data_IF_250374612523
#
_entry.id   IF_250374612523
#
_cell.length_a   1.000
_cell.length_b   1.000
_cell.length_c   1.000
_cell.angle_alpha   90.00
_cell.angle_beta   90.00
_cell.angle_gamma   90.00
#
_symmetry.space_group_name_H-M   'P 1'
#
loop_
_entity.id
_entity.type
_entity.pdbx_description
1 polymer ?
#
# COMPACT_ATOMS: atom_id res chain seq x y z
N UNK A 1 5.71 19.23 8.88
CA UNK A 1 4.64 18.76 8.13
C UNK A 1 4.77 17.56 6.99
N UNK A 2 4.96 16.25 7.07
CA UNK A 2 5.38 15.07 6.96
C UNK A 2 6.75 14.97 6.54
N UNK A 3 7.55 16.18 5.70
CA UNK A 3 9.22 15.97 5.78
C UNK A 3 10.15 15.58 6.81
N UNK A 4 9.29 15.64 8.02
CA UNK A 4 10.42 15.49 9.37
C UNK A 4 9.70 14.74 10.12
N UNK A 5 8.99 13.27 9.27
CA UNK A 5 8.31 12.26 10.02
C UNK A 5 9.75 10.95 9.16
N UNK A 6 9.62 9.99 10.46
CA UNK A 6 10.74 9.45 9.87
C UNK A 6 9.82 8.01 9.13
N UNK A 7 10.14 6.81 8.71
CA UNK A 7 9.74 5.89 8.24
C UNK A 7 8.76 5.13 8.90
N UNK A 8 9.20 5.00 10.02
CA UNK A 8 8.46 4.14 11.60
C UNK A 8 6.80 5.10 11.54
N UNK A 9 7.20 6.58 11.60
CA UNK A 9 5.94 7.16 12.04
C UNK A 9 5.10 7.02 10.68
N UNK A 10 5.08 7.19 9.57
CA UNK A 10 4.88 7.29 8.47
C UNK A 10 4.06 5.88 7.81
N UNK A 11 4.33 4.78 8.78
CA UNK A 11 3.83 3.12 8.45
C UNK A 11 3.11 2.99 9.77
N UNK A 12 3.07 4.20 10.85
CA UNK A 12 2.14 4.02 11.88
C UNK A 12 0.82 3.39 11.29
N UNK A 13 -0.04 3.38 12.38
CA UNK A 13 -1.65 3.45 11.87
C UNK A 13 -2.54 4.32 12.34
N UNK A 14 -3.08 4.89 11.27
CA UNK A 14 -3.85 6.61 12.50
C UNK A 14 -4.92 5.79 13.16
N UNK A 15 -4.99 6.67 13.82
CA UNK A 15 -6.29 7.06 15.23
C UNK A 15 -6.94 7.68 15.12
N UNK A 16 -7.13 8.85 14.14
CA UNK A 16 -7.89 10.23 14.52
C UNK A 16 -8.07 10.01 12.39
N UNK A 17 -9.48 10.72 12.17
CA UNK A 17 -9.56 11.38 10.93
C UNK A 17 -8.73 11.74 10.40
N UNK A 18 -8.07 12.67 10.91
CA UNK A 18 -7.24 13.49 10.79
C UNK A 18 -5.53 13.25 10.31
N UNK A 19 -5.15 11.61 11.03
CA UNK A 19 -3.98 11.47 10.85
C UNK A 19 -4.16 10.75 9.70
N UNK A 20 -5.18 10.43 8.76
CA UNK A 20 -5.33 9.92 7.79
C UNK A 20 -4.74 10.84 6.49
N UNK A 21 -5.05 12.00 6.97
CA UNK A 21 -5.12 13.04 6.06
C UNK A 21 -5.32 13.16 4.36
N UNK A 22 -6.42 12.71 4.59
CA UNK A 22 -7.48 12.45 3.59
C UNK A 22 -9.12 13.45 4.14
N UNK A 23 -9.16 13.54 2.33
CA UNK A 23 -11.16 14.19 2.64
C UNK A 23 -11.86 12.99 3.44
N UNK A 24 -12.77 13.39 4.11
CA UNK A 24 -13.85 12.35 4.84
C UNK A 24 -14.29 11.66 3.50
N UNK A 25 -14.92 12.68 3.08
CA UNK A 25 -16.03 11.64 2.19
C UNK A 25 -15.27 10.76 0.92
N UNK A 26 -13.97 10.58 0.90
CA UNK A 26 -13.03 9.49 -0.11
C UNK A 26 -13.42 8.02 1.18
N UNK A 27 -13.48 8.27 2.16
CA UNK A 27 -13.51 7.23 2.84
C UNK A 27 -15.36 6.42 2.82
N UNK A 28 -15.68 7.62 2.81
CA UNK A 28 -17.09 7.24 3.07
C UNK A 28 -17.80 6.53 1.61
N UNK A 29 -17.36 7.48 0.47
CA UNK A 29 -17.70 6.50 -0.75
C UNK A 29 -17.33 5.45 -0.92
N UNK A 30 -15.87 5.53 0.31
CA UNK A 30 -15.39 3.40 -0.38
C UNK A 30 -16.53 2.79 0.44
N UNK A 31 -17.14 3.20 2.08
CA UNK A 31 -17.83 2.51 2.47
C UNK A 31 -19.00 2.36 1.85
N UNK A 32 -19.70 3.41 1.42
CA UNK A 32 -20.71 3.34 0.28
C UNK A 32 -20.52 1.96 -0.82
N UNK A 33 -19.79 2.41 -1.63
CA UNK A 33 -19.31 1.42 -2.43
C UNK A 33 -19.23 -0.30 -2.52
N UNK A 34 -18.56 -0.19 -1.01
CA UNK A 34 -18.74 -1.68 -0.51
C UNK A 34 -20.04 -2.23 -0.20
N UNK A 35 -21.04 -1.77 0.37
CA UNK A 35 -22.21 -1.98 1.05
C UNK A 35 -22.97 -1.80 -0.25
N UNK A 36 -23.09 -1.09 -1.51
CA UNK A 36 -23.60 -1.34 -2.46
C UNK A 36 -23.59 -3.13 -3.34
N UNK A 37 -21.93 -2.83 -3.25
CA UNK A 37 -21.37 -3.85 -3.58
C UNK A 37 -21.99 -5.33 -3.17
N UNK A 38 -21.96 -5.44 -1.41
CA UNK A 38 -22.41 -6.59 -1.11
C UNK A 38 -23.59 -6.52 0.51
N UNK A 39 -24.13 -5.44 -0.19
CA UNK A 39 -25.58 -5.46 0.34
C UNK A 39 -25.17 -5.25 1.81
N UNK A 40 -25.80 -6.59 2.84
CA UNK A 40 -25.43 -6.20 4.35
C UNK A 40 -23.82 -6.64 5.01
N UNK A 41 -23.39 -5.42 5.58
CA UNK A 41 -22.31 -6.08 5.77
C UNK A 41 -21.86 -5.86 7.17
N UNK A 42 -20.78 -6.52 8.15
CA UNK A 42 -20.50 -6.16 9.20
C UNK A 42 -19.30 -5.90 9.37
N UNK A 43 -19.76 -4.56 10.35
CA UNK A 43 -18.67 -3.89 10.64
C UNK A 43 -17.16 -4.58 10.64
N UNK A 44 -16.68 -5.85 11.01
CA UNK A 44 -15.30 -6.53 10.69
C UNK A 44 -15.22 -6.65 8.77
N UNK A 45 -16.03 -7.17 8.49
CA UNK A 45 -15.80 -6.89 7.34
C UNK A 45 -15.61 -5.71 6.55
N UNK A 46 -15.91 -4.25 6.99
CA UNK A 46 -15.62 -2.73 6.87
C UNK A 46 -14.38 -2.97 7.07
N UNK A 47 -14.21 -3.53 8.22
CA UNK A 47 -12.49 -2.82 8.75
C UNK A 47 -11.46 -4.14 7.95
N UNK A 48 -11.75 -4.83 7.83
CA UNK A 48 -10.97 -6.49 6.86
C UNK A 48 -11.04 -5.22 5.24
N UNK A 49 -11.83 -4.34 4.99
CA UNK A 49 -11.60 -3.91 3.21
C UNK A 49 -10.60 -2.39 3.51
N UNK A 50 -11.17 -1.85 4.65
CA UNK A 50 -10.60 -0.02 4.67
C UNK A 50 -9.33 -0.61 5.43
N UNK A 51 -9.63 -1.29 6.37
CA UNK A 51 -8.11 -1.39 6.97
C UNK A 51 -7.86 0.33 8.03
N UNK A 52 -8.72 0.90 8.34
CA UNK A 52 -8.80 2.16 9.56
C UNK A 52 -9.62 1.71 10.44
N UNK A 53 -9.50 0.99 11.04
CA UNK A 53 -10.39 0.87 12.53
C UNK A 53 -10.74 1.64 13.58
N UNK A 54 -9.86 2.45 13.93
CA UNK A 54 -9.83 3.39 15.17
C UNK A 54 -10.83 5.02 14.65
N UNK A 55 -10.98 4.62 13.15
CA UNK A 55 -11.87 5.72 12.70
C UNK A 55 -13.16 5.61 12.58
N UNK A 56 -13.27 3.98 11.91
CA UNK A 56 -14.22 3.13 11.37
C UNK A 56 -16.17 3.75 11.78
N UNK A 57 -15.46 3.81 13.42
CA UNK A 57 -16.45 4.05 14.26
C UNK A 57 -17.70 5.35 14.54
N UNK A 58 -16.60 6.20 15.01
CA UNK A 58 -16.94 7.47 14.40
C UNK A 58 -17.51 7.72 12.88
N UNK A 59 -17.01 7.27 11.92
CA UNK A 59 -17.68 7.16 10.25
C UNK A 59 -19.25 6.80 10.21
N UNK A 60 -19.10 5.75 10.35
CA UNK A 60 -20.61 4.87 10.63
C UNK A 60 -21.81 5.31 11.38
N UNK A 61 -21.27 6.04 12.33
CA UNK A 61 -22.04 6.51 13.52
C UNK A 61 -22.53 7.64 12.66
N UNK A 62 -21.59 8.68 12.22
CA UNK A 62 -22.15 9.98 11.27
C UNK A 62 -22.76 9.30 10.14
N UNK A 63 -22.27 8.41 9.03
CA UNK A 63 -23.41 7.86 8.33
C UNK A 63 -24.59 7.55 8.66
N UNK A 64 -25.07 6.91 9.52
CA UNK A 64 -26.42 6.67 10.84
C UNK A 64 -27.15 7.96 10.52
N UNK A 65 -26.31 8.92 11.41
CA UNK A 65 -26.99 10.75 11.72
C UNK A 65 -27.30 10.59 10.59
N UNK A 66 -26.71 10.65 9.48
CA UNK A 66 -26.65 11.32 7.46
C UNK A 66 -28.14 10.56 7.25
N UNK A 67 -28.71 9.56 7.91
CA UNK A 67 -29.61 8.68 7.12
C UNK A 67 -29.32 7.85 6.06
N UNK A 68 -27.51 7.79 6.12
CA UNK A 68 -26.71 7.01 4.72
C UNK A 68 -27.07 5.60 4.81
N UNK A 69 -27.34 5.08 6.34
CA UNK A 69 -27.04 3.73 7.01
C UNK A 69 -28.15 3.44 7.91
N UNK A 70 -28.14 2.14 7.74
CA UNK A 70 -29.04 1.25 8.77
C UNK A 70 -28.24 0.16 9.27
N UNK A 71 -28.93 0.12 10.75
CA UNK A 71 -28.07 -0.63 11.60
C UNK A 71 -29.29 -1.96 12.13
N UNK A 72 -28.50 -3.42 11.66
CA UNK A 72 -29.12 -4.55 11.61
C UNK A 72 -28.46 -4.89 12.85
N UNK A 73 -29.46 -5.64 13.83
CA UNK A 73 -28.21 -6.51 15.02
C UNK A 73 -27.99 -7.58 14.08
N UNK A 74 -26.90 -8.34 14.77
CA UNK A 74 -25.94 -8.94 14.35
C UNK A 74 -25.41 -9.86 15.85
N UNK A 75 -24.45 -9.79 16.36
CA UNK A 75 -23.80 -11.09 16.88
C UNK A 75 -23.88 -9.81 18.26
N UNK A 76 -24.85 -10.01 19.28
CA UNK A 76 -25.10 -9.22 20.22
C UNK A 76 -23.80 -9.02 21.53
N UNK A 77 -23.12 -10.15 21.79
CA UNK A 77 -21.65 -10.73 22.45
C UNK A 77 -20.95 -9.33 22.26
N UNK A 78 -20.45 -9.27 20.82
CA UNK A 78 -19.56 -7.77 20.27
C UNK A 78 -20.15 -6.51 20.67
N UNK A 79 -21.64 -6.09 21.31
CA UNK A 79 -22.18 -5.11 20.80
C UNK A 79 -22.20 -4.04 19.34
N UNK A 80 -21.34 -2.76 19.72
CA UNK A 80 -21.65 -2.15 18.49
C UNK A 80 -21.03 -2.72 17.35
N UNK A 81 -19.53 -3.62 17.61
CA UNK A 81 -19.03 -4.47 16.59
C UNK A 81 -19.37 -5.55 16.04
N UNK A 82 -20.55 -6.17 16.76
CA UNK A 82 -21.39 -7.06 16.17
C UNK A 82 -22.50 -6.58 15.15
N UNK A 83 -22.93 -5.39 14.72
CA UNK A 83 -23.59 -4.54 14.00
C UNK A 83 -23.65 -4.95 12.52
N UNK A 84 -24.08 -5.19 11.71
CA UNK A 84 -24.06 -5.07 10.49
C UNK A 84 -24.88 -4.20 9.55
N UNK A 85 -24.40 -3.61 8.75
CA UNK A 85 -24.79 -2.26 8.30
C UNK A 85 -25.45 -2.45 7.01
N UNK A 86 -26.45 -1.92 6.76
CA UNK A 86 -27.03 -1.76 5.30
C UNK A 86 -27.34 -0.13 4.89
N UNK A 87 -27.31 -0.58 3.27
CA UNK A 87 -27.55 0.91 2.75
C UNK A 87 -29.35 1.66 3.03
N UNK A 88 -29.43 2.61 3.74
CA UNK A 88 -30.55 3.05 2.93
C UNK A 88 -30.88 3.34 2.06
N UNK A 89 -32.27 4.30 1.35
CA UNK A 89 -32.85 4.64 -0.09
C UNK A 89 -31.72 5.74 -0.36
N UNK A 90 -31.39 6.96 0.87
CA UNK A 90 -30.50 7.70 0.31
C UNK A 90 -29.23 7.33 0.11
N UNK A 91 -28.62 6.23 1.28
CA UNK A 91 -27.30 5.78 0.98
C UNK A 91 -26.98 5.24 -0.22
N UNK A 92 -28.07 4.79 -0.87
CA UNK A 92 -27.86 3.71 -2.02
C UNK A 92 -27.86 4.74 -3.43
N UNK A 93 -28.65 5.72 -3.60
CA UNK A 93 -28.63 7.19 -4.52
C UNK A 93 -27.07 7.63 -4.41
N UNK A 94 -26.25 8.00 -3.24
CA UNK A 94 -25.15 8.46 -3.22
C UNK A 94 -24.28 7.23 -3.22
N UNK A 95 -24.60 5.98 -3.02
CA UNK A 95 -23.55 5.18 -3.58
C UNK A 95 -23.27 4.78 -4.75
N UNK A 96 -24.71 4.62 -5.56
CA UNK A 96 -24.39 5.17 -7.27
C UNK A 96 -23.59 6.07 -7.61
N UNK A 97 -24.09 7.10 -7.33
CA UNK A 97 -23.20 8.18 -7.73
C UNK A 97 -21.56 8.07 -7.34
N UNK A 98 -20.87 7.44 -6.10
CA UNK A 98 -19.91 7.11 -6.07
C UNK A 98 -19.34 6.07 -6.80
N UNK A 99 -19.81 5.44 -7.45
CA UNK A 99 -19.22 4.59 -8.38
C UNK A 99 -18.92 5.15 -9.75
N UNK A 100 -19.98 5.87 -9.74
CA UNK A 100 -19.55 6.55 -11.29
C UNK A 100 -18.09 7.50 -11.23
N UNK A 101 -18.05 7.45 -9.93
CA UNK A 101 -16.53 8.39 -9.91
C UNK A 101 -15.25 7.50 -9.77
N UNK A 102 -15.52 6.41 -8.94
CA UNK A 102 -14.46 5.34 -9.10
C UNK A 102 -15.44 3.65 -8.40
N UNK A 103 -14.53 3.09 -8.96
CA UNK A 103 -14.93 1.96 -8.89
C UNK A 103 -14.16 1.13 -7.44
N UNK A 104 -13.08 1.71 -7.09
CA UNK A 104 -12.06 1.24 -5.50
C UNK A 104 -12.96 0.82 -4.68
N UNK A 105 -12.59 -0.16 -4.59
CA UNK A 105 -13.15 -0.88 -2.86
C UNK A 105 -12.32 -1.97 -2.09
N UNK A 106 -12.01 -1.37 -1.45
CA UNK A 106 -10.68 -1.55 -0.81
C UNK A 106 -9.91 -0.59 0.58
N UNK A 107 -8.73 -0.82 1.01
CA UNK A 107 -7.73 0.25 1.70
C UNK A 107 -7.74 1.73 1.70
N UNK A 108 -8.40 2.01 3.03
CA UNK A 108 -7.95 3.63 2.78
C UNK A 108 -6.72 4.09 2.07
N UNK A 109 -6.94 5.11 1.01
CA UNK A 109 -5.95 5.64 0.18
C UNK A 109 -4.94 6.37 0.91
N UNK A 110 -3.29 5.97 0.60
CA UNK A 110 -2.80 6.99 1.20
C UNK A 110 -2.34 8.33 0.22
N UNK A 111 -2.15 9.80 1.09
CA UNK A 111 -1.94 11.04 0.59
C UNK A 111 -0.82 10.95 -0.44
N UNK A 112 -0.95 11.13 -1.60
CA UNK A 112 0.51 10.98 -2.34
C UNK A 112 1.82 11.76 -2.38
N UNK A 113 1.91 12.79 -1.17
CA UNK A 113 2.72 13.66 -0.58
C UNK A 113 4.07 12.51 0.41
N UNK A 114 2.94 11.54 1.20
CA UNK A 114 3.00 10.80 2.43
C UNK A 114 4.00 9.31 1.80
N UNK A 115 3.22 9.38 0.51
CA UNK A 115 3.80 8.46 -0.10
C UNK A 115 5.57 8.70 -0.75
N UNK A 116 5.53 9.42 -1.61
CA UNK A 116 7.06 10.04 -2.28
C UNK A 116 7.92 10.33 -0.76
N UNK A 117 7.36 10.68 0.52
CA UNK A 117 8.04 10.62 1.19
C UNK A 117 9.06 9.60 2.23
N UNK A 118 7.79 8.32 1.97
CA UNK A 118 7.94 6.97 2.45
C UNK A 118 9.33 6.50 1.54
N UNK A 119 8.64 6.52 0.14
CA UNK A 119 9.78 6.20 -0.59
C UNK A 119 11.25 7.07 -0.52
N UNK A 120 11.31 7.95 -0.97
CA UNK A 120 12.47 8.82 -0.42
C UNK A 120 13.39 7.91 0.48
N UNK A 121 12.82 8.12 1.64
CA UNK A 121 13.37 7.27 3.25
C UNK A 121 13.32 5.95 2.90
N UNK A 122 13.02 5.16 2.34
CA UNK A 122 13.40 3.65 2.25
C UNK A 122 14.50 3.21 0.90
N UNK A 123 14.70 4.51 0.27
CA UNK A 123 15.31 4.78 -0.79
C UNK A 123 17.34 4.89 -0.73
N UNK A 124 17.11 5.73 0.66
CA UNK A 124 18.06 6.61 1.26
C UNK A 124 18.54 5.55 2.31
N UNK A 125 18.44 4.58 2.41
CA UNK A 125 19.21 3.11 3.65
C UNK A 125 20.07 2.57 2.17
N UNK A 126 21.50 2.07 3.16
CA UNK A 126 22.36 1.60 1.99
C UNK A 126 22.28 0.42 1.78
N UNK A 127 22.19 -0.52 0.66
CA UNK A 127 22.05 -1.85 0.13
C UNK A 127 23.15 -2.46 0.75
N UNK A 128 23.12 -3.27 2.11
CA UNK A 128 24.22 -3.61 2.30
C UNK A 128 24.17 -5.13 2.06
N UNK A 129 24.77 -5.58 1.03
CA UNK A 129 24.82 -7.28 -0.15
C UNK A 129 26.08 -7.22 0.49
N UNK A 130 26.05 -8.24 1.31
CA UNK A 130 27.02 -9.66 1.72
C UNK A 130 28.16 -9.69 0.44
N UNK A 131 29.08 -10.42 0.03
CA UNK A 131 30.08 -10.76 -0.78
C UNK A 131 29.28 -12.16 -0.80
N UNK A 132 29.28 -13.33 -0.13
CA UNK A 132 28.35 -14.15 -0.31
C UNK A 132 27.20 -15.03 -1.00
N UNK A 133 26.61 -13.48 -0.94
CA UNK A 133 24.88 -13.25 -1.63
C UNK A 133 25.35 -12.98 -3.38
N UNK A 134 26.36 -11.97 -3.52
CA UNK A 134 27.08 -11.94 -4.64
C UNK A 134 27.38 -13.02 -5.52
N UNK A 135 28.04 -13.68 -4.77
CA UNK A 135 28.64 -15.41 -4.89
C UNK A 135 27.96 -16.01 -5.37
N UNK A 136 27.02 -16.10 -4.71
CA UNK A 136 25.66 -17.16 -4.64
C UNK A 136 24.72 -16.64 -6.20
N UNK A 137 24.50 -15.26 -6.05
CA UNK A 137 23.59 -15.43 -7.11
C UNK A 137 23.95 -15.26 -8.72
N UNK A 138 25.50 -15.57 -8.56
CA UNK A 138 26.54 -15.55 -10.04
C UNK A 138 26.95 -16.76 -10.02
N UNK A 139 26.87 -17.93 -9.15
CA UNK A 139 26.96 -19.65 -9.31
C UNK A 139 27.07 -19.51 -10.38
N UNK A 140 25.49 -19.53 -11.06
CA UNK A 140 25.38 -20.36 -12.02
C UNK A 140 26.01 -19.92 -13.28
N UNK A 141 26.58 -19.00 -13.50
CA UNK A 141 27.25 -17.95 -14.52
C UNK A 141 28.69 -18.70 -14.77
N UNK A 142 28.95 -18.65 -15.63
CA UNK A 142 30.67 -18.78 -16.20
C UNK A 142 31.46 -17.56 -16.27
N UNK A 143 31.86 -17.17 -15.31
CA UNK A 143 32.80 -15.91 -15.15
C UNK A 143 33.80 -15.92 -14.72
N UNK A 144 34.97 -15.22 -14.95
CA UNK A 144 36.12 -14.87 -14.73
C UNK A 144 36.56 -14.86 -13.48
N UNK A 145 37.57 -15.44 -12.56
CA UNK A 145 38.09 -15.28 -11.21
C UNK A 145 38.10 -13.78 -10.75
N UNK A 146 37.65 -13.95 -9.56
CA UNK A 146 37.41 -12.55 -9.04
C UNK A 146 36.30 -11.60 -9.24
N UNK A 147 35.47 -12.25 -10.40
CA UNK A 147 34.34 -11.05 -10.77
C UNK A 147 33.29 -10.55 -9.83
N UNK A 148 33.34 -11.34 -8.73
CA UNK A 148 32.29 -10.76 -7.56
C UNK A 148 33.42 -10.25 -6.91
N UNK A 149 34.49 -9.75 -6.72
CA UNK A 149 35.06 -9.07 -6.31
C UNK A 149 34.87 -7.75 -6.44
N UNK A 150 34.94 -7.88 -7.98
CA UNK A 150 34.91 -6.71 -8.12
C UNK A 150 33.24 -5.40 -8.48
N UNK A 151 32.03 -6.73 -8.76
CA UNK A 151 30.56 -6.23 -8.40
C UNK A 151 29.91 -5.93 -7.35
N UNK A 152 30.48 -6.65 -6.23
CA UNK A 152 30.26 -6.18 -5.01
C UNK A 152 30.51 -4.94 -4.39
N UNK A 153 31.71 -4.22 -4.42
CA UNK A 153 32.03 -3.04 -3.93
C UNK A 153 30.97 -1.72 -4.83
N UNK A 154 30.80 -2.04 -6.63
CA UNK A 154 29.96 -1.00 -7.22
C UNK A 154 28.04 -1.22 -7.02
N UNK A 155 27.97 -2.40 -6.45
CA UNK A 155 26.18 -2.60 -5.89
C UNK A 155 26.21 -1.80 -4.42
N UNK A 156 27.47 -1.60 -3.67
CA UNK A 156 27.09 -1.05 -2.25
C UNK A 156 27.40 -0.04 -2.52
N UNK A 157 28.01 0.80 -3.64
CA UNK A 157 28.08 1.70 -3.74
C UNK A 157 26.77 2.89 -4.55
N UNK A 158 25.69 1.60 -4.70
CA UNK A 158 24.43 2.41 -5.42
C UNK A 158 24.25 3.30 -6.72
N UNK A 159 25.67 2.92 -7.27
CA UNK A 159 26.04 3.59 -8.60
C UNK A 159 25.56 3.35 -9.50
N UNK A 160 25.45 3.82 -10.96
CA UNK A 160 25.28 3.19 -11.70
C UNK A 160 26.67 2.41 -12.76
N UNK A 161 26.46 0.75 -13.18
CA UNK A 161 26.96 0.38 -13.45
C UNK A 161 26.88 0.27 -14.85
N UNK A 162 27.93 -0.12 -15.69
CA UNK A 162 28.23 -0.31 -17.11
C UNK A 162 28.44 -1.80 -17.51
N UNK A 163 27.86 -2.65 -18.10
CA UNK A 163 28.03 -3.89 -18.06
C UNK A 163 28.47 -4.19 -19.73
N UNK A 164 29.28 -4.35 -20.34
CA UNK A 164 29.78 -4.13 -21.43
C UNK A 164 30.51 -5.46 -22.37
N UNK A 165 30.15 -5.69 -23.35
CA UNK A 165 31.02 -7.04 -24.38
C UNK A 165 30.12 -7.80 -25.39
N UNK A 166 30.63 -8.60 -26.17
CA UNK A 166 30.00 -9.00 -27.58
C UNK A 166 28.52 -9.41 -27.21
N UNK A 167 27.93 -9.86 -27.82
CA UNK A 167 26.63 -10.42 -27.86
C UNK A 167 26.64 -12.02 -27.27
N UNK A 168 25.71 -11.97 -26.50
CA UNK A 168 25.96 -13.76 -26.00
C UNK A 168 26.71 -14.05 -24.72
N UNK A 169 26.65 -13.25 -24.44
CA UNK A 169 28.53 -13.25 -23.05
C UNK A 169 27.34 -13.13 -21.74
N UNK A 170 26.50 -13.76 -21.62
CA UNK A 170 25.05 -13.62 -20.28
C UNK A 170 24.90 -12.21 -19.97
N UNK A 171 25.52 -10.66 -20.37
CA UNK A 171 25.33 -9.32 -19.91
C UNK A 171 23.66 -9.38 -19.00
N UNK A 172 22.73 -9.30 -19.92
CA UNK A 172 21.32 -9.23 -19.52
C UNK A 172 20.96 -11.01 -18.44
N UNK A 173 21.55 -11.66 -17.93
CA UNK A 173 21.65 -12.75 -17.31
C UNK A 173 22.34 -12.19 -16.03
N UNK A 174 23.59 -11.43 -15.80
CA UNK A 174 24.20 -11.07 -15.21
C UNK A 174 23.30 -9.83 -14.75
N UNK A 175 22.75 -8.81 -15.00
CA UNK A 175 21.72 -7.75 -14.50
C UNK A 175 20.75 -8.12 -13.96
N UNK A 176 20.02 -9.29 -14.44
CA UNK A 176 18.95 -9.90 -13.99
C UNK A 176 19.65 -10.55 -12.31
N UNK A 177 20.83 -11.13 -12.40
CA UNK A 177 21.06 -11.96 -11.04
C UNK A 177 21.47 -10.95 -10.11
N UNK A 178 21.93 -9.87 -10.47
CA UNK A 178 22.28 -8.95 -9.65
C UNK A 178 21.11 -7.89 -9.39
N UNK A 179 19.87 -8.06 -10.05
CA UNK A 179 18.94 -7.29 -9.89
C UNK A 179 17.92 -7.96 -8.53
N UNK A 180 18.08 -9.27 -9.01
CA UNK A 180 17.20 -10.17 -8.12
C UNK A 180 17.69 -10.15 -6.68
N UNK A 181 19.42 -10.01 -6.47
CA UNK A 181 19.62 -9.91 -5.56
C UNK A 181 19.70 -8.62 -4.40
N UNK A 182 19.42 -7.47 -5.28
CA UNK A 182 19.18 -6.21 -4.86
C UNK A 182 17.56 -6.16 -4.82
N UNK A 183 16.77 -6.59 -4.91
CA UNK A 183 15.21 -7.12 -4.32
C UNK A 183 15.00 -7.65 -3.17
N UNK A 184 15.65 -8.97 -2.50
CA UNK A 184 15.76 -9.39 -1.76
C UNK A 184 16.50 -8.53 -0.51
N UNK A 185 17.36 -7.97 -0.85
CA UNK A 185 17.81 -6.87 0.37
C UNK A 185 17.26 -6.31 1.28
N UNK A 186 16.06 -5.59 0.89
CA UNK A 186 15.38 -5.22 1.52
C UNK A 186 14.34 -4.70 1.01
N UNK A 187 12.71 -5.23 1.92
CA UNK A 187 11.51 -4.77 1.50
C UNK A 187 11.11 -3.12 1.48
N UNK A 188 10.39 -2.89 0.37
CA UNK A 188 9.88 -1.83 -0.25
C UNK A 188 8.36 -1.61 0.35
N UNK A 189 7.98 -1.17 1.07
CA UNK A 189 6.59 -0.74 2.16
C UNK A 189 5.53 0.24 0.29
N UNK A 190 5.19 -1.02 -0.20
CA UNK A 190 4.12 0.26 -1.20
C UNK A 190 2.60 0.17 -0.37
N UNK A 191 1.63 1.50 -0.35
CA UNK A 191 0.13 1.53 0.57
C UNK A 191 -0.47 0.82 -0.90
N UNK A 192 -1.30 -0.02 -0.73
CA UNK A 192 -2.83 -0.62 -1.38
C UNK A 192 -3.26 0.32 -2.50
N UNK A 193 -3.56 1.67 -1.86
CA UNK A 193 -4.03 2.89 -3.36
C UNK A 193 -3.51 3.91 -2.78
N UNK A 194 -3.31 4.83 -3.70
CA UNK A 194 -3.17 6.55 -3.10
C UNK A 194 -4.17 7.25 -3.82
N UNK A 195 -3.78 8.62 -3.18
CA UNK A 195 -5.17 9.79 -3.43
C UNK A 195 -4.23 10.90 -4.30
N UNK A 196 -4.15 11.52 -4.86
CA UNK A 196 -3.67 12.90 -5.63
C UNK A 196 -4.85 13.46 -6.25
N UNK A 197 -5.34 14.96 -6.01
CA UNK A 197 -6.60 15.38 -6.31
C UNK A 197 -8.04 15.02 -6.18
N UNK A 198 -8.12 14.03 -5.11
CA UNK A 198 -9.20 13.40 -5.12
C UNK A 198 -9.45 12.10 -5.61
N UNK A 199 -8.33 11.65 -6.52
CA UNK A 199 -8.18 10.37 -7.60
C UNK A 199 -8.19 9.77 -6.91
N UNK A 200 -8.11 8.40 -6.97
CA UNK A 200 -8.17 7.02 -6.15
C UNK A 200 -7.21 6.32 -7.18
N UNK A 201 -5.68 6.17 -7.15
CA UNK A 201 -4.81 5.34 -7.64
C UNK A 201 -4.33 4.31 -7.07
N UNK A 202 -4.81 2.89 -7.70
CA UNK A 202 -4.34 1.80 -6.98
C UNK A 202 -3.32 1.36 -7.49
N UNK A 203 -2.60 0.81 -6.22
CA UNK A 203 -1.11 -0.09 -6.45
C UNK A 203 -1.48 -1.48 -6.09
N UNK A 204 -0.64 -1.84 -7.59
CA UNK A 204 -0.65 -3.09 -8.13
C UNK A 204 0.85 -3.72 -7.82
N UNK A 205 1.20 -4.56 -6.80
CA UNK A 205 2.45 -5.45 -6.75
C UNK A 205 1.86 -6.88 -7.77
N UNK A 206 2.82 -7.27 -8.80
CA UNK A 206 2.16 -9.05 -9.14
C UNK A 206 2.70 -10.01 -8.17
#
# INVERSE_FOLDING_TARGET
MVENLSLAELLKQPKTIEDIDIPQNIILDIILRLLYSEGNVSFQRINKVIRVPNVLDILLEWMKSEHLVETLPGQPELGRWGYVYTLSKEGELRARAALERSQYIGPAPVPIHYYNRAIELQTQEKLEVNFSDVEKSLSDLILPPDFHRRIGPALNSGSSMFIYGPSGNGKTTIAHAMAGLIAQATPIWLPYALTAGGQIIQVVDR
#
